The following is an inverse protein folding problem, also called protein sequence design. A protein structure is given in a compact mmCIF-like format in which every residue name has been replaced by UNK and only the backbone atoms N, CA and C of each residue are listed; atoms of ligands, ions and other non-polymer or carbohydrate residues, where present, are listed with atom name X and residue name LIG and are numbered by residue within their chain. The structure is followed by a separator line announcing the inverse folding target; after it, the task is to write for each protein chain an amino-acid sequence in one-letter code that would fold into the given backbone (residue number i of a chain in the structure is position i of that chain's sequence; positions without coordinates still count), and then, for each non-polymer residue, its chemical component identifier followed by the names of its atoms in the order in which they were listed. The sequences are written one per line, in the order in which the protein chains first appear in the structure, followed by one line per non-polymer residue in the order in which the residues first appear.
data_IF_277638611793
#
_entry.id   IF_277638611793
#
_cell.length_a   1.000
_cell.length_b   1.000
_cell.length_c   1.000
_cell.angle_alpha   90.00
_cell.angle_beta   90.00
_cell.angle_gamma   90.00
#
_symmetry.space_group_name_H-M   'P 1'
#
loop_
_entity.id
_entity.type
_entity.pdbx_description
1 polymer ?
#
# COMPACT_ATOMS: atom_id res chain seq x y z
N UNK A 1 25.87 10.05 4.29
CA UNK A 1 25.76 10.83 3.09
C UNK A 1 24.68 10.68 2.31
N UNK A 2 23.75 11.75 2.32
CA UNK A 2 23.02 11.21 1.34
C UNK A 2 23.41 11.49 -0.24
N UNK A 3 22.85 10.59 -0.89
CA UNK A 3 23.39 10.06 -2.20
C UNK A 3 21.96 10.76 -3.04
N UNK A 4 22.61 11.26 -4.36
CA UNK A 4 21.48 11.62 -5.26
C UNK A 4 21.63 10.40 -6.20
N UNK A 5 20.23 10.43 -6.93
CA UNK A 5 20.11 9.27 -8.09
C UNK A 5 19.79 10.02 -9.23
N UNK A 6 19.76 9.37 -10.58
CA UNK A 6 19.55 9.91 -11.58
C UNK A 6 18.85 9.49 -12.52
N UNK A 7 17.60 10.27 -12.66
CA UNK A 7 16.45 9.57 -13.13
C UNK A 7 15.19 10.74 -13.33
N UNK A 8 14.37 10.52 -14.01
CA UNK A 8 13.10 11.73 -14.41
C UNK A 8 11.91 11.23 -13.39
N UNK A 9 11.55 12.45 -13.03
CA UNK A 9 10.14 12.70 -12.12
C UNK A 9 9.06 12.63 -13.20
N UNK A 10 8.14 12.03 -13.41
CA UNK A 10 6.91 12.10 -14.63
C UNK A 10 5.56 12.28 -13.44
N UNK A 11 5.03 13.67 -14.06
CA UNK A 11 3.90 14.26 -13.85
C UNK A 11 2.59 13.50 -14.34
N UNK A 12 2.07 12.04 -13.32
CA UNK A 12 0.64 11.94 -13.71
C UNK A 12 -0.15 12.32 -12.44
N UNK A 13 0.52 11.13 -11.45
CA UNK A 13 0.60 11.81 -10.41
C UNK A 13 1.91 12.48 -9.95
N UNK A 14 2.37 11.66 -9.74
CA UNK A 14 4.05 11.78 -9.38
C UNK A 14 4.97 10.40 -8.98
N UNK A 15 6.10 9.97 -10.21
CA UNK A 15 6.80 8.87 -10.38
C UNK A 15 8.05 8.93 -10.57
N UNK A 16 8.95 8.11 -9.88
CA UNK A 16 10.44 9.04 -10.07
C UNK A 16 10.85 7.52 -11.07
N UNK A 17 11.08 7.62 -12.33
CA UNK A 17 11.72 6.74 -13.46
C UNK A 17 13.18 7.19 -12.89
N UNK A 18 14.01 5.52 -12.04
CA UNK A 18 15.93 5.82 -11.94
C UNK A 18 16.25 5.23 -13.54
N UNK A 19 17.18 5.79 -13.70
CA UNK A 19 18.54 5.83 -14.95
C UNK A 19 17.14 5.63 -16.31
N UNK A 20 16.44 6.08 -16.50
CA UNK A 20 15.51 6.27 -17.82
C UNK A 20 16.96 5.71 -19.09
N UNK A 21 16.13 4.82 -19.79
CA UNK A 21 16.90 4.54 -21.12
C UNK A 21 15.96 3.96 -21.95
N UNK A 22 15.09 4.47 -23.30
CA UNK A 22 14.64 4.79 -24.26
C UNK A 22 14.60 3.08 -24.61
N UNK A 23 15.26 2.09 -24.51
CA UNK A 23 15.54 0.71 -25.24
C UNK A 23 15.19 -0.23 -24.29
N UNK A 24 15.21 0.39 -22.76
CA UNK A 24 14.32 -0.54 -21.87
C UNK A 24 12.49 -0.20 -21.57
N UNK A 25 12.24 -1.35 -22.36
CA UNK A 25 10.66 -1.23 -22.22
C UNK A 25 9.61 -2.25 -21.18
N UNK A 26 10.68 -2.31 -20.34
CA UNK A 26 9.99 -3.34 -18.79
C UNK A 26 9.92 -2.56 -17.53
N UNK A 27 9.24 -2.04 -16.76
CA UNK A 27 9.12 -1.55 -15.70
C UNK A 27 8.54 -2.32 -14.41
N UNK A 28 9.52 -1.90 -13.33
CA UNK A 28 9.15 -2.74 -11.81
C UNK A 28 7.96 -0.86 -11.55
N UNK A 29 6.64 -1.33 -10.97
CA UNK A 29 6.22 0.19 -10.08
C UNK A 29 6.19 -0.52 -8.68
N UNK A 30 7.56 0.42 -7.68
CA UNK A 30 7.82 -0.02 -6.63
C UNK A 30 6.37 1.14 -6.17
N UNK A 31 5.96 0.32 -5.12
CA UNK A 31 5.09 1.41 -3.82
C UNK A 31 5.68 0.75 -2.56
N UNK A 32 5.52 2.24 -2.19
CA UNK A 32 5.89 1.92 -0.64
C UNK A 32 5.22 1.54 0.59
N UNK A 33 5.71 1.47 1.95
CA UNK A 33 3.96 1.50 3.25
C UNK A 33 3.88 2.56 3.29
N UNK A 34 3.07 3.12 4.50
CA UNK A 34 2.38 3.70 4.63
C UNK A 34 2.66 5.14 4.84
N UNK A 35 4.25 5.29 5.69
CA UNK A 35 4.86 6.40 5.91
C UNK A 35 5.54 6.73 4.35
N UNK A 36 5.67 5.70 3.55
CA UNK A 36 6.82 5.76 2.38
C UNK A 36 6.75 6.63 1.62
N UNK A 37 7.52 7.22 0.64
CA UNK A 37 7.68 8.06 -0.57
C UNK A 37 8.90 7.77 -1.12
N UNK A 38 8.76 8.86 -2.29
CA UNK A 38 10.38 8.38 -3.03
C UNK A 38 11.16 8.77 -1.87
N UNK A 39 12.48 7.45 -2.13
CA UNK A 39 13.53 7.14 -1.70
C UNK A 39 13.44 6.92 -0.12
N UNK A 40 12.33 6.68 0.84
CA UNK A 40 12.32 6.75 1.84
C UNK A 40 12.84 5.23 2.13
N UNK A 41 12.49 3.98 1.47
CA UNK A 41 12.61 2.74 1.19
C UNK A 41 14.28 2.52 0.47
N UNK A 42 15.38 2.07 1.35
CA UNK A 42 17.05 2.11 0.92
C UNK A 42 17.19 1.30 0.11
N UNK A 43 16.55 0.06 -0.05
CA UNK A 43 17.18 -1.10 -1.04
C UNK A 43 16.39 -0.66 -2.48
N UNK A 44 15.45 0.31 -3.07
CA UNK A 44 14.89 0.74 -3.72
C UNK A 44 15.91 1.36 -4.89
N UNK A 45 16.82 1.83 -4.64
CA UNK A 45 17.89 2.52 -5.44
C UNK A 45 19.02 1.54 -5.68
N UNK A 46 19.48 0.71 -4.42
CA UNK A 46 19.81 -0.73 -5.06
C UNK A 46 19.57 -1.31 -5.96
N UNK A 47 17.92 -1.30 -6.16
CA UNK A 47 17.59 -2.28 -7.03
C UNK A 47 17.64 -2.04 -8.33
N UNK A 48 17.06 -0.50 -8.90
CA UNK A 48 17.70 0.16 -9.71
C UNK A 48 18.73 -0.10 -10.24
N UNK A 49 19.81 -0.15 -9.48
CA UNK A 49 21.28 -0.57 -9.87
C UNK A 49 21.56 -1.54 -10.32
N UNK A 50 20.70 -2.61 -10.04
CA UNK A 50 20.75 -3.74 -9.81
C UNK A 50 20.58 -4.39 -11.53
N UNK A 51 19.24 -3.23 -11.97
CA UNK A 51 18.69 -3.49 -13.41
C UNK A 51 19.41 -2.78 -14.14
N UNK A 52 20.31 -2.03 -13.87
CA UNK A 52 20.83 -1.29 -15.18
C UNK A 52 21.41 -2.51 -16.03
N UNK A 53 21.93 -3.11 -16.33
CA UNK A 53 22.30 -4.32 -17.44
C UNK A 53 20.97 -5.12 -17.80
N UNK A 54 19.40 -4.87 -17.40
CA UNK A 54 18.33 -5.64 -17.90
C UNK A 54 18.03 -4.12 -18.84
N UNK A 55 16.61 -5.39 -19.37
CA UNK A 55 15.70 -4.24 -19.62
C UNK A 55 14.39 -4.06 -19.29
N UNK A 56 14.61 -3.84 -17.89
CA UNK A 56 14.08 -3.32 -16.52
C UNK A 56 14.27 -1.70 -16.53
N UNK A 57 13.61 -1.56 -15.96
CA UNK A 57 13.84 0.09 -15.06
C UNK A 57 12.51 0.09 -14.10
N UNK A 58 12.98 0.83 -12.65
CA UNK A 58 12.07 0.91 -11.55
C UNK A 58 11.56 2.30 -11.31
N UNK A 59 10.34 2.45 -11.15
CA UNK A 59 9.64 3.52 -11.17
C UNK A 59 9.30 3.44 -9.41
N UNK A 60 9.51 4.21 -8.75
CA UNK A 60 9.14 4.92 -7.32
C UNK A 60 7.66 5.88 -7.62
N UNK A 61 6.61 4.88 -7.24
CA UNK A 61 5.24 5.32 -7.23
C UNK A 61 4.93 6.07 -6.26
N UNK A 62 4.44 7.60 -5.95
CA UNK A 62 4.17 8.23 -4.79
C UNK A 62 2.32 8.36 -5.09
N UNK A 63 1.85 8.10 -4.01
CA UNK A 63 0.82 7.98 -4.09
C UNK A 63 -0.17 9.22 -3.21
N UNK A 64 -1.58 9.37 -3.16
CA UNK A 64 -2.00 10.30 -2.35
C UNK A 64 -1.76 9.97 -0.54
N UNK A 65 -1.73 8.40 -0.83
CA UNK A 65 -1.41 8.03 0.99
C UNK A 65 0.10 8.26 1.09
N UNK A 66 0.97 8.43 0.76
CA UNK A 66 2.17 8.48 0.99
C UNK A 66 2.42 9.87 2.08
N UNK A 67 3.82 9.70 2.86
CA UNK A 67 3.94 10.39 3.88
C UNK A 67 3.25 10.58 5.10
N UNK A 68 1.99 11.60 5.18
CA UNK A 68 1.08 11.60 5.54
C UNK A 68 -0.46 11.29 5.22
N UNK A 69 -0.21 11.18 3.77
CA UNK A 69 -2.01 10.87 3.70
C UNK A 69 -2.35 9.93 3.92
N UNK A 70 -1.50 8.43 4.19
CA UNK A 70 -2.26 7.41 4.31
C UNK A 70 -3.47 7.08 5.94
N UNK A 71 -3.22 7.86 6.29
CA UNK A 71 -4.16 8.28 7.82
C UNK A 71 -5.63 8.76 7.41
N UNK A 72 -5.99 8.85 5.87
CA UNK A 72 -7.09 9.68 5.47
C UNK A 72 -7.59 8.45 4.37
N UNK A 73 -6.50 8.35 3.39
CA UNK A 73 -6.81 7.72 2.57
C UNK A 73 -7.27 6.38 2.37
N UNK A 74 -7.50 5.10 1.27
CA UNK A 74 -8.13 3.80 1.14
C UNK A 74 -7.50 3.48 0.16
N UNK A 75 -7.12 1.66 0.06
CA UNK A 75 -6.59 0.62 -0.93
C UNK A 75 -7.50 1.55 -1.94
N UNK A 76 -8.67 1.34 -1.59
CA UNK A 76 -9.57 1.53 -3.43
C UNK A 76 -9.33 2.88 -3.97
N UNK A 77 -8.92 4.01 -3.50
CA UNK A 77 -8.25 5.32 -4.18
C UNK A 77 -6.61 4.86 -4.18
N UNK A 78 -5.63 4.03 -3.46
CA UNK A 78 -4.45 3.90 -4.32
C UNK A 78 -4.16 3.09 -5.34
N UNK A 79 -4.93 1.43 -5.17
CA UNK A 79 -5.18 1.11 -6.49
C UNK A 79 -5.92 2.18 -7.50
N UNK A 80 -6.18 2.54 -7.56
CA UNK A 80 -6.64 3.79 -8.64
C UNK A 80 -5.81 4.72 -9.43
N UNK A 81 -5.36 4.85 -8.17
CA UNK A 81 -3.98 5.82 -8.77
C UNK A 81 -2.80 4.87 -9.48
N UNK A 82 -2.60 3.31 -8.70
CA UNK A 82 -1.69 2.94 -9.28
C UNK A 82 -2.47 2.24 -10.64
N UNK A 83 -3.79 2.61 -11.04
CA UNK A 83 -4.19 1.85 -12.08
C UNK A 83 -3.90 3.19 -13.35
N UNK A 84 -3.87 4.74 -12.63
CA UNK A 84 -3.48 5.63 -13.30
C UNK A 84 -1.93 5.67 -13.97
N UNK A 85 -1.62 4.99 -13.06
CA UNK A 85 0.34 5.21 -13.15
C UNK A 85 0.50 4.03 -14.29
N UNK A 86 0.56 2.57 -14.23
CA UNK A 86 0.40 1.57 -15.27
C UNK A 86 -0.05 2.12 -16.63
N UNK A 87 -1.11 2.79 -16.70
CA UNK A 87 -1.49 3.24 -18.17
C UNK A 87 -0.73 4.59 -18.54
N UNK A 88 -0.38 5.20 -17.72
CA UNK A 88 0.90 6.67 -18.01
C UNK A 88 1.98 5.50 -18.19
N UNK A 89 2.54 4.63 -17.65
CA UNK A 89 3.94 4.11 -18.09
C UNK A 89 3.93 2.68 -19.31
N UNK A 90 2.24 2.34 -19.22
CA UNK A 90 2.19 1.61 -21.01
C UNK A 90 2.20 2.69 -22.15
N UNK A 91 1.32 3.85 -21.91
CA UNK A 91 1.89 5.04 -22.71
C UNK A 91 3.39 5.44 -23.26
N UNK A 92 4.37 5.26 -22.01
CA UNK A 92 5.88 5.65 -21.94
C UNK A 92 6.52 4.28 -22.90
N UNK A 93 6.05 2.99 -22.40
CA UNK A 93 6.92 2.00 -22.54
C UNK A 93 5.47 1.08 -23.26
N UNK A 94 5.49 1.13 -24.51
CA UNK A 94 4.02 0.35 -25.27
C UNK A 94 4.57 -1.09 -25.10
N UNK A 95 5.49 -1.20 -25.38
CA UNK A 95 6.29 -2.72 -25.89
C UNK A 95 6.45 -3.95 -24.12
N UNK A 96 6.41 -2.93 -23.23
CA UNK A 96 6.85 -3.25 -21.81
C UNK A 96 5.99 -3.84 -21.17
N UNK A 97 6.70 -4.87 -20.58
CA UNK A 97 6.04 -5.94 -19.63
C UNK A 97 5.70 -4.37 -17.88
N UNK A 98 4.74 -5.07 -16.92
CA UNK A 98 4.62 -4.05 -16.01
C UNK A 98 4.31 -4.96 -14.96
N UNK A 99 5.26 -4.89 -13.67
CA UNK A 99 5.00 -5.58 -12.69
C UNK A 99 4.78 -4.24 -11.49
N UNK A 100 3.70 -5.02 -10.43
CA UNK A 100 3.76 -4.11 -9.11
C UNK A 100 4.27 -4.59 -7.95
N UNK A 101 5.11 -3.73 -7.35
CA UNK A 101 5.90 -4.11 -6.21
C UNK A 101 5.55 -3.88 -5.34
N UNK A 102 5.18 -4.21 -4.12
CA UNK A 102 4.23 -3.51 -2.92
C UNK A 102 5.52 -4.06 -1.54
N UNK A 103 5.98 -2.84 -1.18
CA UNK A 103 6.53 -3.09 0.11
C UNK A 103 6.08 -2.87 1.72
N UNK A 104 6.43 -3.69 2.28
CA UNK A 104 5.26 -3.43 3.71
C UNK A 104 3.67 -3.56 3.94
N UNK A 105 3.02 -2.43 4.22
CA UNK A 105 1.58 -2.06 3.35
C UNK A 105 1.28 -2.05 2.36
N UNK A 106 2.44 -1.59 1.85
CA UNK A 106 2.23 -1.05 -0.23
C UNK A 106 1.96 -2.73 -0.35
N UNK A 107 2.26 -3.87 0.16
CA UNK A 107 1.63 -5.43 -0.49
C UNK A 107 0.28 -5.30 -0.15
N UNK A 108 -0.63 -4.54 0.39
CA UNK A 108 -1.56 -4.41 1.00
C UNK A 108 -2.33 -3.74 -1.03
N UNK A 109 -2.12 -2.45 -1.15
CA UNK A 109 -2.25 -2.25 -2.67
C UNK A 109 -2.49 -3.04 -3.91
N UNK A 110 -0.95 -3.94 -3.48
CA UNK A 110 -0.94 -5.11 -4.19
C UNK A 110 -1.71 -6.03 -4.14
N UNK A 111 -2.44 -6.69 -3.04
CA UNK A 111 -3.34 -7.52 -3.26
C UNK A 111 -4.62 -6.95 -3.05
N UNK A 112 -5.36 -5.55 -3.11
CA UNK A 112 -6.31 -4.86 -3.47
C UNK A 112 -6.41 -4.76 -4.59
N UNK A 113 -5.45 -4.38 -5.23
CA UNK A 113 -4.86 -4.15 -7.01
C UNK A 113 -5.53 -5.39 -7.28
N UNK A 114 -5.06 -6.30 -7.02
CA UNK A 114 -5.38 -7.93 -7.45
C UNK A 114 -6.87 -8.23 -7.43
N UNK A 115 -7.43 -8.61 -6.30
CA UNK A 115 -8.67 -9.25 -5.78
C UNK A 115 -9.83 -8.64 -5.89
N UNK A 116 -9.55 -7.13 -5.75
CA UNK A 116 -11.12 -6.52 -5.91
C UNK A 116 -11.25 -6.20 -6.85
N UNK A 117 -12.73 -6.02 -6.66
CA UNK A 117 -13.81 -5.80 -8.14
C UNK A 117 -13.05 -5.13 -9.38
N UNK A 118 -13.19 -5.37 -10.50
CA UNK A 118 -12.73 -4.52 -11.41
C UNK A 118 -14.11 -4.42 -12.96
N UNK A 119 -14.23 -3.17 -12.78
CA UNK A 119 -13.88 -1.87 -12.11
C UNK A 119 -14.53 -1.53 -10.90
N UNK A 120 -13.52 -0.76 -10.17
CA UNK A 120 -14.47 -0.64 -8.76
C UNK A 120 -15.55 0.07 -7.93
N UNK A 121 -16.37 -0.32 -7.43
CA UNK A 121 -17.35 0.31 -6.83
C UNK A 121 -17.51 1.79 -7.46
N UNK A 122 -18.15 2.32 -8.11
CA UNK A 122 -18.34 3.59 -9.05
C UNK A 122 -17.54 4.06 -9.85
N UNK A 123 -16.34 3.42 -10.15
CA UNK A 123 -15.61 3.27 -11.60
C UNK A 123 -16.39 2.94 -12.45
N UNK A 124 -15.94 3.61 -13.66
CA UNK A 124 -16.42 3.29 -14.80
C UNK A 124 -15.14 2.62 -16.47
N UNK A 125 -14.15 2.74 -15.46
CA UNK A 125 -12.94 2.34 -16.14
C UNK A 125 -12.65 1.19 -15.70
N UNK A 126 -12.03 0.17 -16.34
CA UNK A 126 -11.38 -1.07 -15.43
C UNK A 126 -9.65 -0.58 -15.24
N UNK A 127 -9.85 -1.34 -13.99
CA UNK A 127 -8.15 -0.96 -14.19
C UNK A 127 -7.38 -2.01 -15.04
N UNK A 128 -6.21 -1.49 -15.42
CA UNK A 128 -5.42 -2.44 -16.49
C UNK A 128 -4.26 -3.73 -15.38
N UNK A 129 -4.35 -4.86 -16.57
CA UNK A 129 -3.78 -5.96 -16.56
C UNK A 129 -2.32 -5.88 -16.22
N UNK A 130 -2.08 -6.64 -15.19
CA UNK A 130 -0.70 -6.75 -14.51
C UNK A 130 0.45 -7.87 -14.83
N UNK A 131 1.49 -7.60 -15.57
CA UNK A 131 1.99 -9.21 -16.25
C UNK A 131 2.64 -9.67 -14.70
N UNK A 132 2.77 -9.05 -13.52
CA UNK A 132 3.27 -9.79 -12.66
C UNK A 132 2.89 -8.98 -11.26
N UNK A 133 3.32 -9.21 -10.11
CA UNK A 133 3.09 -8.78 -9.05
C UNK A 133 3.74 -9.19 -7.61
N UNK A 134 4.55 -8.46 -6.83
CA UNK A 134 6.01 -8.65 -5.79
C UNK A 134 4.95 -8.27 -4.91
N UNK A 135 4.93 -9.09 -3.39
CA UNK A 135 5.06 -8.63 -2.11
C UNK A 135 5.97 -8.83 -0.87
N UNK A 136 6.52 -7.47 -1.10
CA UNK A 136 7.94 -8.13 -0.20
C UNK A 136 7.05 -7.39 1.65
N UNK A 137 7.47 -7.99 2.22
CA UNK A 137 7.46 -8.46 3.73
C UNK A 137 5.94 -7.63 3.90
N UNK A 138 5.22 -8.79 3.77
CA UNK A 138 3.29 -8.17 3.77
C UNK A 138 3.06 -8.30 5.45
N UNK A 139 2.78 -7.62 5.77
CA UNK A 139 2.51 -7.90 7.34
C UNK A 139 1.30 -7.64 7.77
N UNK A 140 0.79 -7.87 9.14
CA UNK A 140 -0.19 -7.93 9.68
C UNK A 140 -0.26 -6.13 10.43
N UNK A 141 -0.76 -5.51 10.18
CA UNK A 141 -0.93 -3.77 11.60
C UNK A 141 -1.70 -4.11 12.31
N UNK A 142 -2.87 -4.85 12.38
CA UNK A 142 -3.69 -5.38 13.28
C UNK A 142 -3.02 -6.18 14.25
N UNK A 143 -2.26 -7.30 13.94
CA UNK A 143 -0.88 -8.01 14.68
C UNK A 143 -0.07 -7.15 15.25
N UNK A 144 0.75 -5.96 14.36
CA UNK A 144 1.36 -5.77 14.56
C UNK A 144 1.22 -4.71 16.29
N UNK A 145 0.54 -4.06 16.24
CA UNK A 145 -0.66 -3.25 17.16
C UNK A 145 -0.83 -4.15 18.50
N UNK A 146 -1.55 -5.72 18.27
CA UNK A 146 -2.01 -6.41 19.25
C UNK A 146 -0.54 -7.12 20.01
N UNK A 147 0.57 -7.31 18.96
CA UNK A 147 1.74 -7.24 19.96
C UNK A 147 2.04 -6.04 20.71
N UNK A 148 2.43 -5.07 20.57
CA UNK A 148 2.30 -3.83 21.14
C UNK A 148 1.58 -3.71 22.58
N UNK A 149 0.21 -4.37 22.15
CA UNK A 149 -0.44 -3.94 23.42
C UNK A 149 -0.68 -4.78 24.25
N UNK A 150 0.26 -6.30 23.56
CA UNK A 150 0.28 -7.49 24.86
C UNK A 150 1.09 -7.51 25.52
N UNK A 151 2.27 -6.24 25.17
CA UNK A 151 3.74 -6.45 25.67
C UNK A 151 3.64 -5.18 27.11
N UNK A 152 2.41 -4.44 26.16
CA UNK A 152 2.50 -3.14 27.30
C UNK A 152 0.99 -2.51 27.57
N UNK A 153 0.48 -2.38 29.05
CA UNK A 153 -0.93 -1.84 29.62
C UNK A 153 -1.07 -0.62 29.13
N UNK A 154 -0.49 0.74 29.12
CA UNK A 154 -0.46 1.95 28.53
C UNK A 154 -1.30 1.80 27.20
N UNK A 155 -0.46 1.02 26.43
CA UNK A 155 -0.37 0.44 24.63
C UNK A 155 -2.04 -0.04 24.48
N UNK A 156 -2.03 -1.09 25.66
CA UNK A 156 -3.26 -1.73 25.58
C UNK A 156 -4.78 -0.88 26.38
N UNK A 157 -4.41 0.27 26.22
CA UNK A 157 -5.43 1.33 27.23
C UNK A 157 -5.80 2.00 26.24
N UNK A 158 -4.76 2.71 25.30
CA UNK A 158 -4.93 3.54 24.11
C UNK A 158 -5.31 2.84 23.27
N UNK A 159 -5.11 1.39 22.87
CA UNK A 159 -5.56 1.24 22.17
C UNK A 159 -7.38 0.84 21.74
N UNK A 160 -7.35 0.46 23.25
CA UNK A 160 -9.09 0.07 23.50
C UNK A 160 -9.78 1.93 23.85
N UNK A 161 -9.36 2.75 24.33
CA UNK A 161 -9.57 3.82 23.96
C UNK A 161 -9.94 4.39 22.50
N UNK A 162 -8.88 4.13 21.50
CA UNK A 162 -8.61 4.38 20.37
C UNK A 162 -10.06 3.28 19.42
N UNK A 163 -10.42 2.43 20.02
CA UNK A 163 -11.57 1.90 18.90
C UNK A 163 -12.41 1.60 19.46
N UNK A 164 -13.02 2.20 20.92
CA UNK A 164 -14.33 2.59 21.30
C UNK A 164 -14.36 4.40 20.98
N UNK A 165 -13.60 5.02 20.96
CA UNK A 165 -13.70 6.31 20.15
C UNK A 165 -14.03 6.05 18.35
N UNK A 166 -13.45 5.23 17.60
CA UNK A 166 -13.36 5.51 16.28
C UNK A 166 -14.67 4.78 16.15
N UNK A 167 -15.46 4.04 16.78
CA UNK A 167 -16.87 2.90 17.00
C UNK A 167 -17.91 4.04 16.93
N UNK A 168 -17.51 4.82 18.04
CA UNK A 168 -18.88 6.07 17.96
C UNK A 168 -18.48 7.32 17.23
N UNK A 169 -17.59 7.97 16.48
CA UNK A 169 -17.54 9.15 16.14
C UNK A 169 -18.07 8.82 14.70
N UNK A 170 -17.79 9.83 13.94
CA UNK A 170 -18.06 9.89 12.50
C UNK A 170 -16.59 9.18 11.68
N UNK A 171 -17.24 8.13 10.51
CA UNK A 171 -15.88 7.48 10.07
C UNK A 171 -14.36 8.97 9.78
N UNK A 172 -14.74 9.85 9.16
CA UNK A 172 -13.77 10.94 8.71
C UNK A 172 -13.30 11.96 9.88
N UNK A 173 -13.88 11.50 11.24
CA UNK A 173 -13.47 12.00 12.03
C UNK A 173 -11.86 11.76 12.75
N UNK A 174 -10.68 12.43 12.91
CA UNK A 174 -9.45 12.54 13.29
C UNK A 174 -9.23 11.60 14.79
N UNK A 175 -8.65 10.04 14.75
CA UNK A 175 -8.29 10.16 15.98
C UNK A 175 -7.14 11.54 17.34
N UNK A 176 -7.83 11.00 18.24
CA UNK A 176 -6.67 11.84 19.25
C UNK A 176 -5.05 11.53 19.24
N UNK A 177 -4.29 12.31 18.76
CA UNK A 177 -2.88 12.16 18.36
C UNK A 177 -1.76 11.34 19.05
N UNK A 178 -2.50 12.17 20.12
CA UNK A 178 -1.46 11.37 21.46
C UNK A 178 -1.77 10.16 22.17
N UNK A 179 -3.08 9.19 21.83
CA UNK A 179 -3.51 8.07 21.40
C UNK A 179 -2.72 6.84 20.20
N UNK A 180 -2.79 7.78 19.07
CA UNK A 180 -2.13 7.13 17.91
C UNK A 180 -0.57 7.03 18.58
N UNK A 181 -0.13 8.14 19.04
CA UNK A 181 0.94 7.98 19.22
C UNK A 181 1.89 6.96 19.94
N UNK A 182 1.15 6.51 21.12
CA UNK A 182 1.03 5.37 21.99
C UNK A 182 1.09 4.21 21.03
N UNK A 183 -0.02 4.01 20.34
CA UNK A 183 -0.11 2.32 19.58
C UNK A 183 0.99 2.42 18.79
N UNK A 184 2.09 2.86 18.10
CA UNK A 184 3.44 3.13 17.94
C UNK A 184 3.44 3.63 16.30
N UNK A 185 2.04 4.46 15.87
CA UNK A 185 2.30 5.19 14.99
C UNK A 185 2.83 6.78 14.95
N UNK A 186 3.27 7.11 14.12
CA UNK A 186 3.90 8.53 13.94
C UNK A 186 2.79 9.61 14.40
N UNK A 187 3.39 10.44 15.76
CA UNK A 187 2.64 11.62 15.64
C UNK A 187 2.05 12.81 15.53
N UNK A 188 2.50 12.63 14.37
CA UNK A 188 1.99 14.11 13.17
C UNK A 188 1.43 13.42 11.91
N UNK A 189 1.26 12.71 11.74
CA UNK A 189 -0.22 11.79 11.14
C UNK A 189 -1.44 11.94 11.59
N UNK A 190 -2.23 12.60 11.28
CA UNK A 190 -3.74 12.43 11.26
C UNK A 190 -4.70 11.49 11.18
N UNK A 191 -5.28 10.80 11.70
CA UNK A 191 -5.68 9.35 11.10
C UNK A 191 -7.58 9.43 11.69
N UNK A 192 -7.97 9.02 10.55
CA UNK A 192 -9.32 8.95 10.31
C UNK A 192 -9.98 7.57 10.92
N UNK A 193 -11.13 7.78 11.83
CA UNK A 193 -11.72 6.60 12.27
C UNK A 193 -12.19 5.44 11.50
N UNK A 194 -12.18 5.71 10.38
CA UNK A 194 -12.34 4.82 9.70
C UNK A 194 -11.06 3.66 9.04
N UNK A 195 -10.22 4.15 8.93
CA UNK A 195 -8.38 4.29 8.69
C UNK A 195 -7.96 3.05 9.70
N UNK A 196 -8.32 4.01 10.81
CA UNK A 196 -7.69 2.97 12.25
C UNK A 196 -8.66 1.56 12.11
N UNK A 197 -9.75 1.90 12.08
CA UNK A 197 -10.79 0.65 12.44
C UNK A 197 -10.26 -0.59 11.14
N UNK A 198 -10.01 0.16 9.60
CA UNK A 198 -9.56 -0.92 8.91
C UNK A 198 -7.65 -1.49 9.41
N UNK A 199 -7.21 -0.14 9.86
CA UNK A 199 -5.99 -1.28 9.74
C UNK A 199 -5.69 -2.27 11.02
N UNK A 200 -6.89 -1.22 12.17
CA UNK A 200 -6.40 -2.41 13.39
C UNK A 200 -7.62 -3.59 13.68
N UNK A 201 -8.31 -3.73 12.51
CA UNK A 201 -9.86 -4.80 12.09
C UNK A 201 -10.03 -5.59 13.64
N UNK A 202 -10.55 -4.92 14.77
CA UNK A 202 -10.99 -5.17 15.75
C UNK A 202 -11.87 -6.46 15.84
N UNK A 203 -12.86 -6.76 14.72
CA UNK A 203 -13.50 -7.78 14.75
C UNK A 203 -12.74 -8.42 14.04
N UNK A 204 -11.40 -9.14 13.69
CA UNK A 204 -10.87 -9.84 13.13
C UNK A 204 -10.71 -11.24 14.55
N UNK A 205 -10.84 -12.27 14.04
CA UNK A 205 -10.76 -13.05 12.17
C UNK A 205 -12.21 -12.94 12.28
N UNK A 206 -13.25 -12.87 12.93
CA UNK A 206 -14.36 -13.13 12.69
C UNK A 206 -15.45 -12.26 11.83
N UNK A 207 -14.99 -11.21 11.42
CA UNK A 207 -14.77 -10.18 10.07
C UNK A 207 -13.77 -9.03 10.20
N UNK A 208 -12.95 -9.60 8.94
CA UNK A 208 -11.65 -9.02 8.71
C UNK A 208 -11.80 -7.39 7.97
N UNK A 209 -11.35 -6.27 8.62
CA UNK A 209 -11.59 -5.09 7.61
C UNK A 209 -10.89 -5.22 6.35
N UNK A 210 -10.65 -4.48 5.54
CA UNK A 210 -10.18 -3.63 4.08
C UNK A 210 -8.82 -4.19 4.58
N UNK A 211 -8.09 -3.60 5.41
CA UNK A 211 -6.61 -3.69 5.20
C UNK A 211 -6.22 -4.72 5.88
N UNK A 212 -6.68 -6.07 6.35
CA UNK A 212 -6.25 -7.20 7.56
C UNK A 212 -6.60 -8.07 6.40
N UNK A 213 -5.41 -8.17 5.68
CA UNK A 213 -5.09 -9.07 4.35
C UNK A 213 -4.13 -10.40 4.11
N UNK A 214 -3.32 -9.87 5.80
CA UNK A 214 -2.18 -10.75 5.99
C UNK A 214 -2.33 -11.33 7.61
N UNK A 215 -3.17 -11.01 8.16
CA UNK A 215 -2.82 -11.27 10.00
C UNK A 215 -3.44 -12.98 9.71
N UNK A 216 -2.11 -13.84 10.70
CA UNK A 216 -1.73 -15.05 10.78
C UNK A 216 -3.18 -15.81 10.90
N UNK A 217 -4.25 -15.30 11.59
CA UNK A 217 -5.18 -15.63 12.20
C UNK A 217 -6.66 -15.51 11.03
N UNK A 218 -6.66 -15.43 9.89
CA UNK A 218 -7.21 -15.44 9.02
C UNK A 218 -8.15 -16.52 8.66
N UNK A 219 -9.05 -16.56 8.12
CA UNK A 219 -9.78 -18.05 8.36
C UNK A 219 -10.38 -18.31 6.83
N UNK A 220 -10.04 -19.49 6.12
CA UNK A 220 -9.62 -19.94 5.00
C UNK A 220 -10.89 -19.06 4.15
N UNK A 221 -11.91 -19.16 4.57
CA UNK A 221 -13.09 -17.78 4.00
C UNK A 221 -12.21 -16.72 3.44
N UNK A 222 -11.69 -15.91 4.00
CA UNK A 222 -11.00 -14.63 4.09
C UNK A 222 -10.18 -14.97 2.99
N UNK A 223 -9.39 -15.57 2.96
CA UNK A 223 -8.06 -16.20 1.72
C UNK A 223 -8.80 -16.60 0.77
N UNK A 224 -9.82 -17.40 0.30
CA UNK A 224 -10.51 -17.50 -0.45
C UNK A 224 -11.12 -16.32 -1.16
N UNK A 225 -11.32 -15.30 -0.42
CA UNK A 225 -12.30 -14.66 -1.06
C UNK A 225 -10.75 -13.08 -1.02
N UNK A 226 -9.68 -13.59 -0.87
CA UNK A 226 -8.56 -12.25 -1.63
C UNK A 226 -7.53 -13.25 -2.67
N UNK A 227 -6.62 -13.75 -1.81
CA UNK A 227 -5.56 -14.48 -2.38
C UNK A 227 -6.40 -15.61 -3.55
N UNK A 228 -7.43 -16.20 -3.11
CA UNK A 228 -7.79 -17.36 -4.05
C UNK A 228 -8.42 -16.66 -5.01
N UNK A 229 -8.68 -15.69 -5.14
CA UNK A 229 -9.27 -14.64 -6.39
C UNK A 229 -8.21 -14.56 -7.90
N UNK A 230 -7.14 -14.56 -7.08
CA UNK A 230 -5.65 -14.49 -8.21
C UNK A 230 -5.84 -15.78 -8.92
N UNK A 231 -6.16 -16.95 -8.99
CA UNK A 231 -6.58 -18.25 -9.45
C UNK A 231 -7.55 -18.30 -10.79
N UNK A 232 -8.30 -17.19 -10.41
CA UNK A 232 -9.54 -16.95 -11.69
C UNK A 232 -9.35 -15.62 -12.64
N UNK A 233 -8.29 -16.20 -13.78
CA UNK A 233 -8.13 -15.33 -14.80
C UNK A 233 -8.98 -14.20 -15.19
N UNK A 234 -8.38 -13.33 -14.90
CA UNK A 234 -9.01 -11.94 -15.19
C UNK A 234 -8.49 -10.88 -14.70
N UNK A 235 -6.89 -10.76 -14.19
CA UNK A 235 -5.84 -9.60 -14.54
C UNK A 235 -6.31 -9.10 -15.74
#
# INVERSE_FOLDING_TARGET
MSQSHAGVLHEYLTAFEFNPNPQKQHSLLFVGGLTDGLLTVPYVSALAKAFESTEWTVFNVLLSSSYLGWGVESLDKDVTEIAQCVNFVRGLKPQGKIVLMGHSTGSQDVLHYLHSPNPLPGQESARPVLDGAIMQAPVSDREHILHLANSNQEVRGAYEQLVNFARAQAPQSLLPLNLTAVVGWPDNTGISCRRFLSLASPDSPEKPAEDDLFSSDLKDQRLKETLGRLRRGGW
#
